data_IF_184253412308
#
_entry.id   IF_184253412308
#
_cell.length_a   1.000
_cell.length_b   1.000
_cell.length_c   1.000
_cell.angle_alpha   90.00
_cell.angle_beta   90.00
_cell.angle_gamma   90.00
#
_symmetry.space_group_name_H-M   'P 1'
#
loop_
_entity.id
_entity.type
_entity.pdbx_description
1 polymer ?
#
# COMPACT_ATOMS: atom_id res chain seq x y z
N UNK A 1 -12.24 4.22 1.26
CA UNK A 1 -11.21 4.13 0.53
C UNK A 1 -11.41 5.57 -0.84
N UNK A 2 -10.73 5.92 -1.32
CA UNK A 2 -10.64 6.51 -2.39
C UNK A 2 -9.85 6.15 -3.65
N UNK A 3 -10.41 6.60 -4.99
CA UNK A 3 -10.09 5.83 -6.25
C UNK A 3 -10.80 7.15 -7.09
N UNK A 4 -9.17 7.73 -7.70
CA UNK A 4 -9.24 8.66 -8.68
C UNK A 4 -10.62 8.50 -9.88
N UNK A 5 -10.87 9.62 -10.82
CA UNK A 5 -11.44 9.08 -12.17
C UNK A 5 -10.23 8.55 -13.03
N UNK A 6 -10.51 8.15 -13.82
CA UNK A 6 -9.69 6.82 -14.24
C UNK A 6 -8.77 7.75 -15.31
N UNK A 7 -8.74 8.94 -15.73
CA UNK A 7 -8.01 9.94 -15.87
C UNK A 7 -6.50 10.88 -15.39
N UNK A 8 -6.85 10.57 -13.80
CA UNK A 8 -6.20 11.01 -12.81
C UNK A 8 -5.15 9.40 -11.74
N UNK A 9 -5.70 8.70 -12.00
CA UNK A 9 -5.36 7.20 -11.38
C UNK A 9 -3.58 6.76 -11.55
N UNK A 10 -2.75 7.33 -12.05
CA UNK A 10 -1.80 6.70 -12.53
C UNK A 10 -1.24 6.15 -13.35
N UNK A 11 -2.61 5.47 -14.23
CA UNK A 11 -2.28 3.84 -15.11
C UNK A 11 -2.02 4.69 -16.60
N UNK A 12 -0.93 4.19 -16.75
CA UNK A 12 -0.32 4.61 -18.24
C UNK A 12 -1.03 4.39 -19.45
N UNK A 13 -1.28 4.96 -20.33
CA UNK A 13 -2.53 5.16 -21.94
C UNK A 13 -3.49 5.91 -21.71
N UNK A 14 -3.64 5.95 -20.44
CA UNK A 14 -4.92 7.03 -20.47
C UNK A 14 -5.14 7.55 -18.75
N UNK A 15 -4.23 7.63 -18.01
CA UNK A 15 -3.46 9.09 -17.03
C UNK A 15 -2.09 9.00 -17.23
N UNK A 16 -1.85 10.14 -16.69
CA UNK A 16 -0.27 10.09 -16.02
C UNK A 16 -0.15 11.03 -14.73
N UNK A 17 1.80 11.01 -14.60
CA UNK A 17 2.11 11.72 -13.22
C UNK A 17 1.15 13.15 -12.99
N UNK A 18 1.12 13.76 -13.94
CA UNK A 18 0.98 14.91 -13.49
C UNK A 18 -0.72 15.07 -13.09
N UNK A 19 -1.64 14.30 -14.00
CA UNK A 19 -3.26 14.05 -13.88
C UNK A 19 -2.83 13.80 -12.66
N UNK A 20 -2.53 12.37 -11.97
CA UNK A 20 -2.31 11.57 -10.86
C UNK A 20 -1.74 12.75 -9.51
N UNK A 21 -1.08 14.11 -9.98
CA UNK A 21 -0.51 14.86 -9.13
C UNK A 21 -1.58 15.92 -8.83
N UNK A 22 -2.39 16.51 -9.74
CA UNK A 22 -3.51 16.86 -9.47
C UNK A 22 -4.21 16.30 -8.53
N UNK A 23 -4.87 15.28 -8.52
CA UNK A 23 -6.03 14.47 -7.85
C UNK A 23 -5.01 14.34 -6.27
N UNK A 24 -3.93 14.01 -5.92
CA UNK A 24 -3.30 13.77 -4.82
C UNK A 24 -2.91 15.13 -3.83
N UNK A 25 -2.49 15.50 -4.71
CA UNK A 25 -2.48 17.46 -4.05
C UNK A 25 -3.48 17.61 -3.61
N UNK A 26 -4.30 17.85 -4.60
CA UNK A 26 -5.65 18.27 -4.12
C UNK A 26 -6.93 18.07 -3.38
N UNK A 27 -6.47 16.24 -2.86
CA UNK A 27 -7.48 15.69 -2.20
C UNK A 27 -6.10 15.35 -0.55
N UNK A 28 -5.17 15.75 -0.88
CA UNK A 28 -4.54 15.68 0.11
C UNK A 28 -4.60 17.02 1.08
N UNK A 29 -4.29 17.95 0.47
CA UNK A 29 -4.31 19.89 0.93
C UNK A 29 -5.74 19.75 1.31
N UNK A 30 -7.17 19.49 0.76
CA UNK A 30 -8.40 19.19 1.65
C UNK A 30 -8.37 18.46 2.87
N UNK A 31 -8.01 17.10 2.45
CA UNK A 31 -7.66 16.73 4.12
C UNK A 31 -7.05 17.16 5.05
N UNK A 32 -6.00 17.74 4.96
CA UNK A 32 -5.02 18.61 5.77
C UNK A 32 -5.80 19.81 6.47
N UNK A 33 -7.16 20.35 5.87
CA UNK A 33 -7.66 21.46 6.35
C UNK A 33 -8.86 20.96 7.04
N UNK A 34 -9.44 19.76 7.02
CA UNK A 34 -10.76 19.65 7.99
C UNK A 34 -9.92 19.49 9.28
N UNK A 35 -10.97 19.56 10.18
CA UNK A 35 -10.85 19.85 11.90
C UNK A 35 -10.85 18.17 12.34
N UNK A 36 -11.00 17.20 11.23
CA UNK A 36 -10.35 15.92 11.67
C UNK A 36 -8.97 15.15 11.41
N UNK A 37 -8.35 16.27 10.61
CA UNK A 37 -6.44 16.16 10.48
C UNK A 37 -6.22 15.38 11.35
N UNK A 38 -6.36 16.14 12.62
CA UNK A 38 -5.58 15.70 14.39
C UNK A 38 -5.52 14.00 14.73
N UNK A 39 -6.51 13.29 13.57
CA UNK A 39 -6.81 12.09 13.73
C UNK A 39 -6.97 11.07 12.98
N UNK A 40 -6.34 12.12 11.86
CA UNK A 40 -6.44 11.31 10.38
C UNK A 40 -5.61 10.62 9.81
N UNK A 41 -5.18 9.32 8.84
CA UNK A 41 -4.01 8.99 8.02
C UNK A 41 -4.65 8.49 7.10
N UNK A 42 -3.55 9.37 5.91
CA UNK A 42 -3.74 8.91 4.39
C UNK A 42 -2.46 7.97 3.92
N UNK A 43 -3.06 6.83 3.71
CA UNK A 43 -2.53 6.16 3.23
C UNK A 43 -2.10 6.14 1.81
N UNK A 44 -1.38 6.25 0.74
CA UNK A 44 -0.94 6.20 -0.64
C UNK A 44 -0.51 5.13 -0.75
N UNK A 45 -1.53 4.00 -1.78
CA UNK A 45 -0.97 2.63 -2.43
C UNK A 45 -1.54 2.42 -3.71
N UNK A 46 -0.49 1.75 -4.39
CA UNK A 46 -0.76 1.23 -5.86
C UNK A 46 -1.56 -0.26 -5.52
N UNK A 47 -2.29 -0.39 -6.48
CA UNK A 47 -2.57 -2.29 -6.55
C UNK A 47 -2.02 -3.01 -7.25
N UNK A 48 -0.90 -2.41 -8.93
CA UNK A 48 0.01 -3.16 -9.12
C UNK A 48 1.33 -2.17 -10.27
N UNK A 49 2.06 -2.63 -10.36
CA UNK A 49 2.82 -2.49 -11.18
C UNK A 49 3.57 -2.20 -12.93
N UNK A 50 1.90 -2.04 -13.03
CA UNK A 50 1.59 -1.73 -15.01
C UNK A 50 3.12 -3.07 -15.67
N UNK A 51 3.54 -3.94 -14.61
CA UNK A 51 4.78 -4.59 -15.64
C UNK A 51 6.00 -3.97 -15.29
N UNK A 52 5.62 -2.60 -14.99
CA UNK A 52 7.40 -2.17 -15.16
C UNK A 52 8.34 -2.52 -14.39
N UNK A 53 9.66 -2.23 -14.63
CA UNK A 53 10.98 -2.69 -13.89
C UNK A 53 11.09 -2.36 -12.65
N UNK A 54 11.19 -3.35 -11.65
CA UNK A 54 11.70 -3.34 -10.08
C UNK A 54 12.86 -4.19 -9.98
N UNK A 55 13.51 -4.27 -9.70
CA UNK A 55 15.38 -4.66 -9.20
C UNK A 55 14.81 -5.52 -7.99
N UNK A 56 13.86 -5.76 -7.39
CA UNK A 56 13.64 -6.70 -6.06
C UNK A 56 12.80 -7.59 -6.18
N UNK A 57 13.46 -8.96 -6.38
CA UNK A 57 12.20 -10.24 -6.04
C UNK A 57 12.18 -10.16 -4.83
N UNK A 58 10.59 -9.66 -4.76
CA UNK A 58 10.19 -9.99 -3.36
C UNK A 58 10.20 -11.92 -2.62
N UNK A 59 10.04 -11.52 -1.87
CA UNK A 59 10.05 -12.91 -0.27
C UNK A 59 8.63 -13.71 -1.34
N UNK A 60 9.09 -14.90 -1.35
CA UNK A 60 7.79 -15.78 -1.96
C UNK A 60 7.22 -16.78 -0.57
N UNK A 61 6.00 -15.54 -0.29
CA UNK A 61 5.65 -16.36 0.91
C UNK A 61 4.42 -16.98 1.46
N UNK A 62 3.70 -16.77 -0.05
CA UNK A 62 2.16 -17.65 -0.66
C UNK A 62 2.51 -18.35 -1.52
N UNK A 63 2.21 -20.11 -1.24
CA UNK A 63 2.47 -20.59 -2.99
C UNK A 63 1.18 -20.67 -3.60
N UNK A 64 1.29 -20.39 -5.00
CA UNK A 64 -0.07 -21.29 -5.76
C UNK A 64 0.06 -22.76 -5.67
N UNK A 65 -1.70 -23.11 -5.33
CA UNK A 65 -2.23 -24.44 -5.80
C UNK A 65 -2.25 -24.70 -7.16
N UNK A 66 -1.86 -23.72 -7.94
CA UNK A 66 -2.05 -24.15 -9.77
C UNK A 66 -0.67 -24.29 -10.04
N UNK A 67 0.34 -25.17 -10.37
CA UNK A 67 1.79 -24.89 -10.77
C UNK A 67 2.12 -24.78 -12.08
N UNK A 68 0.76 -24.97 -13.30
CA UNK A 68 0.81 -24.94 -14.43
C UNK A 68 0.58 -23.76 -14.51
N UNK A 69 0.30 -22.56 -13.86
CA UNK A 69 0.13 -21.20 -14.42
C UNK A 69 0.66 -20.70 -13.64
N UNK A 70 1.68 -20.54 -12.87
CA UNK A 70 2.38 -19.89 -11.82
C UNK A 70 2.87 -18.37 -12.84
N UNK A 71 2.52 -17.59 -13.10
CA UNK A 71 2.69 -16.35 -13.96
C UNK A 71 4.25 -15.55 -13.25
N UNK A 72 4.47 -15.62 -11.87
CA UNK A 72 5.39 -15.06 -11.21
C UNK A 72 6.31 -14.95 -11.29
N UNK A 73 6.65 -16.68 -11.23
CA UNK A 73 8.23 -17.71 -11.00
C UNK A 73 8.19 -18.80 -11.97
N UNK A 74 7.81 -18.84 -12.76
CA UNK A 74 7.45 -19.69 -13.90
C UNK A 74 6.60 -20.89 -12.84
N UNK A 75 5.90 -21.62 -14.30
CA UNK A 75 5.01 -22.79 -14.00
C UNK A 75 5.96 -23.76 -13.07
N UNK A 76 5.29 -24.26 -11.77
CA UNK A 76 5.87 -25.31 -10.51
C UNK A 76 7.27 -24.82 -9.81
N UNK A 77 7.31 -23.18 -9.85
CA UNK A 77 8.29 -22.86 -8.89
C UNK A 77 8.21 -22.30 -7.91
N UNK A 78 6.75 -21.41 -8.15
CA UNK A 78 6.26 -21.08 -6.52
C UNK A 78 6.48 -21.63 -5.28
N UNK A 79 6.89 -22.58 -4.88
CA UNK A 79 7.16 -23.27 -3.80
C UNK A 79 6.66 -24.48 -3.91
N UNK A 80 6.49 -25.26 -2.42
CA UNK A 80 5.64 -26.42 -2.35
C UNK A 80 3.98 -26.37 -2.29
N UNK A 81 3.45 -27.33 -3.08
CA UNK A 81 2.06 -27.36 -3.05
C UNK A 81 1.65 -27.60 -1.59
N UNK A 82 0.45 -26.58 -0.70
CA UNK A 82 0.19 -26.83 0.27
C UNK A 82 -1.20 -27.66 0.27
N UNK A 83 -1.77 -28.31 1.16
CA UNK A 83 -3.34 -28.80 0.76
C UNK A 83 -3.67 -27.91 1.60
N UNK A 84 -5.46 -27.72 0.64
CA UNK A 84 -6.35 -26.74 0.74
C UNK A 84 -5.35 -24.82 0.89
N UNK A 85 -3.95 -24.62 -0.04
CA UNK A 85 -4.35 -23.52 -0.47
C UNK A 85 -4.81 -23.27 -1.90
N UNK A 86 -5.34 -21.97 -1.81
CA UNK A 86 -5.76 -21.27 -2.99
C UNK A 86 -5.03 -21.18 -4.21
N UNK A 87 -5.50 -21.40 -5.66
CA UNK A 87 -4.74 -21.23 -7.05
C UNK A 87 -4.60 -19.82 -6.55
N UNK A 88 -3.09 -19.53 -7.44
CA UNK A 88 -3.03 -18.39 -7.95
C UNK A 88 -2.48 -17.23 -6.92
N UNK A 89 -2.37 -17.83 -5.95
CA UNK A 89 -1.72 -16.47 -4.86
C UNK A 89 -0.26 -16.65 -4.79
N UNK A 90 0.50 -17.22 -5.74
CA UNK A 90 2.17 -16.89 -5.84
C UNK A 90 2.43 -15.55 -5.47
N UNK A 91 3.28 -15.18 -4.47
CA UNK A 91 3.37 -13.91 -3.61
C UNK A 91 4.44 -13.89 -3.04
N UNK A 92 5.42 -12.42 -2.42
CA UNK A 92 4.54 -11.29 -3.41
C UNK A 92 5.12 -11.12 -4.63
N UNK A 93 4.16 -10.11 -5.13
CA UNK A 93 4.82 -9.56 -6.40
C UNK A 93 5.43 -8.43 -6.67
N UNK A 94 5.60 -7.79 -7.64
CA UNK A 94 6.48 -6.38 -7.82
C UNK A 94 5.96 -5.58 -6.68
N UNK A 95 7.22 -4.54 -5.74
CA UNK A 95 7.26 -3.79 -5.33
C UNK A 95 6.73 -3.03 -5.74
N UNK A 96 5.92 -1.80 -4.55
CA UNK A 96 5.13 -0.94 -5.36
C UNK A 96 5.46 0.36 -4.04
N UNK A 97 5.07 1.36 -4.62
CA UNK A 97 5.45 2.29 -3.56
C UNK A 97 4.27 2.53 -2.38
N UNK A 98 4.76 2.72 -1.31
CA UNK A 98 3.78 2.67 0.16
C UNK A 98 4.06 4.39 0.78
N UNK A 99 3.22 5.09 1.08
CA UNK A 99 3.59 6.12 1.33
C UNK A 99 2.33 6.46 2.89
N UNK A 100 2.46 7.27 4.03
CA UNK A 100 1.69 7.07 4.75
C UNK A 100 2.03 9.00 5.53
N UNK A 101 0.52 9.23 5.23
CA UNK A 101 0.62 11.02 5.55
C UNK A 101 -0.16 11.34 6.50
N UNK A 102 0.38 11.49 8.02
CA UNK A 102 -0.45 12.05 9.25
C UNK A 102 0.06 12.67 10.43
N UNK A 103 -0.57 13.72 10.76
CA UNK A 103 0.19 14.31 12.13
C UNK A 103 1.08 13.20 12.71
N UNK A 104 1.23 11.66 12.82
CA UNK A 104 1.27 10.32 13.56
C UNK A 104 2.81 10.21 12.48
N UNK A 105 2.55 10.76 11.65
CA UNK A 105 3.90 9.44 10.47
C UNK A 105 4.45 10.64 10.60
N UNK A 106 6.29 9.00 10.93
CA UNK A 106 7.27 9.84 11.06
C UNK A 106 7.85 10.80 10.00
N UNK A 107 8.16 11.97 10.10
CA UNK A 107 8.96 13.27 9.02
C UNK A 107 9.92 12.57 8.54
N UNK A 108 10.42 12.67 7.15
CA UNK A 108 11.36 12.37 6.20
C UNK A 108 11.64 10.87 6.55
N UNK A 109 10.52 10.01 6.72
CA UNK A 109 11.73 8.54 7.29
C UNK A 109 11.08 7.27 6.44
N UNK A 110 12.10 7.00 5.81
CA UNK A 110 11.75 5.23 5.09
C UNK A 110 11.85 4.21 6.10
N UNK A 111 10.54 3.20 6.03
CA UNK A 111 10.32 2.07 7.11
C UNK A 111 11.04 1.25 5.74
N UNK A 112 11.63 0.34 6.56
CA UNK A 112 12.16 -1.01 5.59
C UNK A 112 11.68 -2.15 6.16
N UNK A 113 10.63 -2.60 6.84
CA UNK A 113 9.53 -3.51 7.29
C UNK A 113 9.03 -3.89 6.01
N UNK A 114 8.92 -5.22 6.09
CA UNK A 114 8.19 -5.93 4.75
C UNK A 114 6.66 -5.68 4.71
N UNK A 115 6.24 -4.89 4.23
CA UNK A 115 4.89 -4.82 3.91
C UNK A 115 4.44 -5.63 2.49
N UNK A 116 2.99 -5.39 2.63
CA UNK A 116 2.22 -6.10 1.23
C UNK A 116 0.88 -4.93 1.23
N UNK A 117 -0.10 -5.30 0.86
CA UNK A 117 -1.45 -4.74 0.14
C UNK A 117 -2.28 -4.57 1.66
N UNK A 118 -2.00 -5.71 2.20
CA UNK A 118 -2.79 -6.57 3.38
C UNK A 118 -2.00 -6.05 4.24
N UNK A 119 -1.27 -5.09 4.57
CA UNK A 119 -0.49 -4.67 5.32
C UNK A 119 -1.32 -3.25 6.25
N UNK A 120 -2.23 -2.70 4.88
CA UNK A 120 -3.18 -1.29 5.22
C UNK A 120 -4.59 -2.14 6.02
N UNK A 121 -4.55 -3.43 5.60
CA UNK A 121 -5.96 -4.20 6.23
C UNK A 121 -5.53 -4.07 7.74
N UNK A 122 -4.52 -5.22 7.88
CA UNK A 122 -4.19 -5.60 9.45
C UNK A 122 -3.67 -4.20 10.22
N UNK A 123 -3.53 -3.05 9.57
CA UNK A 123 -3.27 -2.00 10.42
C UNK A 123 -4.76 -1.46 10.54
N UNK A 124 -6.20 -1.57 9.76
CA UNK A 124 -7.08 -0.98 10.19
C UNK A 124 -7.67 -1.87 11.41
N UNK A 125 -7.36 -3.32 11.15
CA UNK A 125 -7.84 -4.82 12.10
C UNK A 125 -7.27 -4.35 13.44
N UNK A 126 -5.71 -3.84 13.51
CA UNK A 126 -5.04 -3.77 14.63
C UNK A 126 -5.84 -1.91 15.56
N UNK A 127 -5.85 -1.27 14.61
CA UNK A 127 -6.38 -0.06 15.00
C UNK A 127 -7.62 0.23 15.55
N UNK A 128 -8.83 -0.80 15.21
CA UNK A 128 -9.91 -1.21 15.98
C UNK A 128 -10.54 -2.57 16.54
N UNK A 129 -9.65 -2.91 16.67
CA UNK A 129 -9.47 -4.71 17.42
C UNK A 129 -10.35 -5.68 16.60
N UNK A 130 -10.29 -5.34 15.51
CA UNK A 130 -11.82 -6.56 14.75
C UNK A 130 -11.12 -7.57 14.83
N UNK A 131 -9.58 -8.33 15.08
CA UNK A 131 -9.44 -9.35 14.60
C UNK A 131 -9.01 -9.44 13.55
N UNK A 132 -8.43 -10.70 12.67
CA UNK A 132 -8.17 -10.92 11.08
C UNK A 132 -9.33 -11.45 10.48
N UNK A 133 -9.39 -11.50 9.40
CA UNK A 133 -10.82 -11.88 8.72
C UNK A 133 -10.48 -13.47 8.56
N UNK A 134 -9.28 -14.42 8.68
CA UNK A 134 -9.22 -15.66 8.25
C UNK A 134 -9.51 -15.89 6.65
N UNK A 135 -9.60 -17.48 6.77
CA UNK A 135 -9.82 -18.23 5.36
C UNK A 135 -8.80 -17.80 4.48
N UNK A 136 -7.23 -17.97 5.09
CA UNK A 136 -6.24 -17.58 4.49
C UNK A 136 -6.17 -16.36 3.74
N UNK A 137 -7.06 -15.13 4.26
CA UNK A 137 -6.85 -13.67 4.36
C UNK A 137 -4.88 -13.68 4.69
N UNK A 138 -4.19 -12.57 3.71
CA UNK A 138 -2.89 -12.13 3.47
C UNK A 138 -2.75 -11.49 5.00
N UNK A 139 -3.85 -11.04 5.73
CA UNK A 139 -3.66 -9.84 6.89
C UNK A 139 -3.25 -10.88 8.20
N UNK A 140 -3.18 -12.18 8.22
CA UNK A 140 -2.47 -13.33 9.11
C UNK A 140 -0.95 -13.16 9.30
N UNK A 141 -0.15 -12.69 7.65
CA UNK A 141 0.83 -12.77 7.51
C UNK A 141 1.75 -11.40 7.04
N UNK A 142 1.01 -10.29 6.84
CA UNK A 142 0.85 -9.25 6.88
C UNK A 142 1.70 -8.27 7.37
N UNK A 143 3.02 -7.28 6.99
CA UNK A 143 3.63 -6.68 7.88
C UNK A 143 2.72 -5.63 8.68
N UNK A 144 3.52 -5.12 9.97
CA UNK A 144 2.67 -3.86 10.61
C UNK A 144 2.99 -2.58 10.07
N UNK A 145 2.46 -1.72 9.68
CA UNK A 145 2.13 -0.29 9.04
C UNK A 145 3.24 0.73 10.33
N UNK A 146 2.85 0.04 11.68
CA UNK A 146 2.71 0.50 12.79
C UNK A 146 4.47 1.53 13.10
N UNK A 147 5.71 0.97 12.41
CA UNK A 147 6.32 1.86 11.99
C UNK A 147 6.79 2.91 11.45
N UNK A 148 5.95 3.05 10.70
CA UNK A 148 5.40 4.53 9.93
C UNK A 148 4.92 5.45 10.61
N UNK A 149 4.76 5.41 12.34
CA UNK A 149 4.23 6.29 12.91
C UNK A 149 5.05 6.64 14.08
N UNK A 150 4.42 7.41 14.89
CA UNK A 150 5.11 8.01 16.09
C UNK A 150 3.53 8.30 16.87
N UNK A 151 3.13 7.38 17.92
CA UNK A 151 2.20 7.80 18.59
C UNK A 151 2.83 8.15 19.64
N UNK A 152 3.79 8.61 20.13
CA UNK A 152 3.96 9.30 21.74
C UNK A 152 4.60 10.29 21.60
N UNK A 153 5.01 10.68 20.75
CA UNK A 153 5.57 12.38 20.38
C UNK A 153 4.47 13.21 20.42
N UNK A 154 4.26 14.70 20.79
CA UNK A 154 3.58 15.27 20.68
C UNK A 154 3.44 16.03 19.26
N UNK A 155 1.93 15.65 18.99
CA UNK A 155 1.74 16.17 17.04
C UNK A 155 2.64 17.22 17.00
N UNK A 156 3.62 16.59 16.33
CA UNK A 156 4.09 17.78 14.66
C UNK A 156 3.24 17.85 13.81
N UNK A 157 2.52 19.15 13.70
CA UNK A 157 1.35 19.52 12.96
C UNK A 157 1.81 19.80 11.44
N UNK A 158 2.90 18.92 10.94
CA UNK A 158 3.40 19.09 9.86
C UNK A 158 3.02 19.13 9.09
N UNK A 159 1.82 20.08 8.39
CA UNK A 159 0.82 20.06 7.23
C UNK A 159 1.90 20.45 6.01
N UNK A 160 1.58 20.18 4.78
CA UNK A 160 2.56 19.88 4.01
C UNK A 160 1.11 20.07 2.97
N UNK A 161 1.28 21.94 2.22
CA UNK A 161 0.45 22.30 1.00
C UNK A 161 1.49 22.18 0.24
N UNK A 162 0.71 22.10 -1.19
CA UNK A 162 1.50 21.74 -2.31
C UNK A 162 0.61 22.80 -3.49
N UNK A 163 1.16 23.07 -3.96
CA UNK A 163 0.62 23.63 -5.28
C UNK A 163 0.47 22.05 -6.43
N UNK A 164 -1.00 21.69 -7.08
CA UNK A 164 -1.14 20.80 -7.60
C UNK A 164 -0.48 21.22 -9.06
N UNK A 165 -0.33 21.77 -9.81
CA UNK A 165 -0.31 21.88 -10.76
C UNK A 165 2.00 21.67 -10.57
N UNK A 166 2.34 21.98 -9.75
CA UNK A 166 4.04 21.74 -9.62
C UNK A 166 4.77 20.67 -8.69
N UNK A 167 3.90 20.64 -8.05
CA UNK A 167 3.71 19.33 -6.62
C UNK A 167 5.27 20.45 -5.73
N UNK A 168 4.98 21.51 -5.25
CA UNK A 168 5.75 22.10 -4.54
C UNK A 168 4.92 23.07 -3.57
#
# INVERSE_FOLDING_TARGET
>A
FLKAAAYQDGHAGYSDPLDEQHFLVGTINRLQKLPTWNSTAVIIAYDDSDGWYDHVMGPIVSQSNDPAYDALTDPGQCGTLKAGAYPDRCGYGPRLPLLAISPFAKENFVDHSITDQTSILRFIEDNWSLGRIGNQSFDALAGSLGNMFDFSSHRNSGRLFLDPSTGN
#
